data_IF_139175639375
#
_entry.id   IF_139175639375
#
_cell.length_a   1.000
_cell.length_b   1.000
_cell.length_c   1.000
_cell.angle_alpha   90.00
_cell.angle_beta   90.00
_cell.angle_gamma   90.00
#
_symmetry.space_group_name_H-M   'P 1'
#
loop_
_entity.id
_entity.type
_entity.pdbx_description
1 polymer ?
#
# COMPACT_ATOMS: atom_id res chain seq x y z
N UNK A 1 6.27 -12.18 18.39
CA UNK A 1 4.87 -12.69 17.28
C UNK A 1 3.84 -11.59 17.79
N UNK A 2 3.97 -10.52 16.99
CA UNK A 2 2.84 -9.35 17.12
C UNK A 2 2.30 -9.65 15.89
N UNK A 3 1.71 -10.35 15.22
CA UNK A 3 0.86 -9.81 13.51
C UNK A 3 -0.51 -9.05 13.97
N UNK A 4 -0.29 -7.56 14.09
CA UNK A 4 -1.83 -6.81 14.13
C UNK A 4 -2.38 -6.64 12.59
N UNK A 5 -3.34 -7.46 12.69
CA UNK A 5 -3.81 -7.16 11.54
C UNK A 5 -4.41 -5.97 10.73
N UNK A 6 -3.40 -5.28 10.33
CA UNK A 6 -3.86 -4.14 9.58
C UNK A 6 -5.49 -4.45 8.50
N UNK A 7 -6.17 -3.86 9.41
CA UNK A 7 -7.47 -3.65 8.06
C UNK A 7 -6.97 -2.15 7.27
N UNK A 8 -6.96 -2.66 6.49
CA UNK A 8 -6.82 -1.24 5.61
C UNK A 8 -7.87 -0.74 5.16
N UNK A 9 -7.59 0.33 5.91
CA UNK A 9 -8.43 1.52 5.70
C UNK A 9 -8.04 2.36 4.59
N UNK A 10 -9.12 2.43 3.45
CA UNK A 10 -9.78 3.15 2.43
C UNK A 10 -9.76 4.33 2.67
N UNK A 11 -8.80 5.68 2.89
CA UNK A 11 -8.92 6.82 2.56
C UNK A 11 -9.10 7.36 1.41
N UNK A 12 -9.99 8.37 1.43
CA UNK A 12 -10.18 9.21 -0.19
C UNK A 12 -9.51 10.11 -0.32
N UNK A 13 -8.76 10.12 -1.43
CA UNK A 13 -8.21 11.03 -2.15
C UNK A 13 -8.96 12.49 -2.29
N UNK A 14 -8.63 13.58 -2.23
CA UNK A 14 -9.06 14.63 -2.78
C UNK A 14 -9.39 15.16 -4.18
N UNK A 15 -10.83 14.72 -4.58
CA UNK A 15 -11.13 14.88 -5.98
C UNK A 15 -12.75 15.96 -6.27
N UNK A 16 -11.31 17.57 -6.80
CA UNK A 16 -12.17 18.67 -6.59
C UNK A 16 -13.54 17.94 -8.18
N UNK A 17 -14.64 18.52 -8.05
CA UNK A 17 -15.54 18.19 -9.12
C UNK A 17 -16.24 17.07 -9.15
N UNK A 18 -16.44 15.75 -8.34
CA UNK A 18 -17.58 14.94 -7.96
C UNK A 18 -18.82 14.98 -7.22
N UNK A 19 -19.96 14.77 -7.89
CA UNK A 19 -21.36 14.45 -6.91
C UNK A 19 -20.91 13.46 -5.94
N UNK A 20 -21.32 13.95 -4.82
CA UNK A 20 -21.31 13.06 -3.69
C UNK A 20 -21.53 11.67 -3.51
N UNK A 21 -22.41 11.50 -4.37
CA UNK A 21 -23.13 10.18 -4.80
C UNK A 21 -22.07 9.60 -5.19
N UNK A 22 -21.32 10.24 -6.59
CA UNK A 22 -19.94 9.58 -6.91
C UNK A 22 -18.75 8.95 -5.89
N UNK A 23 -18.52 9.85 -5.27
CA UNK A 23 -17.22 9.36 -4.07
C UNK A 23 -17.79 8.04 -3.16
N UNK A 24 -18.96 7.81 -2.88
CA UNK A 24 -19.42 7.07 -2.09
C UNK A 24 -19.53 5.81 -3.29
N UNK A 25 -19.89 5.41 -4.35
CA UNK A 25 -19.91 4.82 -5.40
C UNK A 25 -18.68 3.96 -5.36
N UNK A 26 -17.27 5.01 -5.32
CA UNK A 26 -16.39 4.98 -4.98
C UNK A 26 -15.94 3.60 -4.43
N UNK A 27 -15.97 4.46 -3.15
CA UNK A 27 -15.63 3.71 -2.05
C UNK A 27 -16.10 2.33 -1.81
N UNK A 28 -17.51 2.02 -2.03
CA UNK A 28 -18.06 0.88 -2.14
C UNK A 28 -17.65 -0.10 -2.69
N UNK A 29 -17.58 0.32 -4.20
CA UNK A 29 -16.81 -0.78 -5.23
C UNK A 29 -15.65 -0.96 -4.59
N UNK A 30 -14.52 0.42 -4.37
CA UNK A 30 -13.02 -0.15 -3.97
C UNK A 30 -13.23 -1.36 -2.45
N UNK A 31 -14.11 -0.93 -1.41
CA UNK A 31 -14.16 -2.12 -0.46
C UNK A 31 -14.92 -3.44 -1.48
N UNK A 32 -15.26 -3.27 -2.21
CA UNK A 32 -16.30 -4.80 -2.92
C UNK A 32 -15.46 -5.66 -3.81
N UNK A 33 -14.32 -4.82 -4.35
CA UNK A 33 -12.90 -5.45 -4.73
C UNK A 33 -11.89 -6.08 -3.71
N UNK A 34 -12.25 -5.16 -2.49
CA UNK A 34 -10.77 -6.10 -1.46
C UNK A 34 -11.19 -7.12 -1.02
N UNK A 35 -12.59 -6.54 -0.90
CA UNK A 35 -13.28 -8.16 0.06
C UNK A 35 -13.72 -9.46 -0.83
N UNK A 36 -13.00 -8.88 -2.62
CA UNK A 36 -13.62 -9.92 -3.26
C UNK A 36 -14.84 -10.46 -3.95
N UNK A 37 -15.94 -9.34 -3.34
CA UNK A 37 -17.60 -9.70 -3.73
C UNK A 37 -17.55 -9.56 -5.29
N UNK A 38 -18.92 -9.63 -5.39
CA UNK A 38 -19.74 -9.54 -6.76
C UNK A 38 -19.97 -8.32 -6.73
N UNK A 39 -19.17 -7.81 -8.60
CA UNK A 39 -19.43 -6.54 -9.04
C UNK A 39 -20.21 -6.29 -10.08
N UNK A 40 -20.81 -7.56 -10.43
CA UNK A 40 -22.58 -7.54 -11.02
C UNK A 40 -23.23 -6.03 -10.47
N UNK A 41 -23.55 -5.68 -9.84
CA UNK A 41 -24.22 -4.95 -9.04
C UNK A 41 -23.84 -3.33 -9.76
N UNK A 42 -22.87 -3.41 -9.52
CA UNK A 42 -21.78 -1.74 -10.31
C UNK A 42 -22.30 -1.78 -11.64
N UNK A 43 -21.83 -3.33 -12.21
CA UNK A 43 -22.03 -2.93 -13.42
C UNK A 43 -23.26 -2.49 -13.89
N UNK A 44 -24.51 -3.51 -13.50
CA UNK A 44 -25.82 -3.43 -13.67
C UNK A 44 -26.11 -1.88 -13.67
N UNK A 45 -25.81 -1.17 -12.47
CA UNK A 45 -26.69 -0.09 -11.93
C UNK A 45 -25.89 1.08 -13.46
N UNK A 46 -23.89 1.22 -13.53
CA UNK A 46 -23.51 2.43 -14.21
C UNK A 46 -23.69 1.80 -16.05
N UNK A 47 -24.48 0.81 -16.42
CA UNK A 47 -25.36 0.83 -17.64
C UNK A 47 -26.64 1.34 -17.69
N UNK A 48 -27.58 0.81 -16.42
CA UNK A 48 -28.86 1.08 -16.63
C UNK A 48 -28.90 2.62 -16.59
N UNK A 49 -28.02 3.53 -15.89
CA UNK A 49 -28.00 4.24 -15.63
C UNK A 49 -27.75 5.57 -17.01
N UNK A 50 -26.54 4.53 -18.05
CA UNK A 50 -26.46 5.20 -19.21
C UNK A 50 -24.84 6.29 -18.83
N UNK A 51 -24.17 5.72 -18.04
CA UNK A 51 -22.90 6.15 -17.71
C UNK A 51 -22.10 5.87 -17.15
N UNK A 52 -21.61 4.28 -18.19
CA UNK A 52 -20.38 3.32 -18.08
C UNK A 52 -19.09 4.01 -17.22
N UNK A 53 -19.06 5.13 -18.42
CA UNK A 53 -17.81 5.58 -18.10
C UNK A 53 -17.07 5.74 -16.70
N UNK A 54 -18.20 5.84 -15.72
CA UNK A 54 -17.97 6.50 -14.27
C UNK A 54 -17.59 4.94 -13.93
N UNK A 55 -17.79 3.46 -13.70
CA UNK A 55 -17.55 2.53 -13.48
C UNK A 55 -15.42 2.40 -14.06
N UNK A 56 -15.58 3.09 -14.89
CA UNK A 56 -13.86 3.10 -16.00
C UNK A 56 -13.40 3.97 -15.17
N UNK A 57 -14.07 5.19 -14.47
CA UNK A 57 -12.84 6.15 -14.30
C UNK A 57 -12.68 5.58 -12.47
N UNK A 58 -13.93 5.03 -11.59
CA UNK A 58 -13.72 4.33 -10.57
C UNK A 58 -12.42 2.97 -10.57
N UNK A 59 -12.67 2.03 -11.58
CA UNK A 59 -11.46 1.12 -11.58
C UNK A 59 -10.23 1.30 -11.64
N UNK A 60 -10.01 2.73 -12.57
CA UNK A 60 -8.89 3.58 -13.39
C UNK A 60 -8.14 4.12 -11.96
N UNK A 61 -9.22 4.60 -10.94
CA UNK A 61 -8.45 5.08 -10.04
C UNK A 61 -7.91 4.31 -8.97
N UNK A 62 -8.85 2.88 -8.56
CA UNK A 62 -8.67 1.91 -8.02
C UNK A 62 -7.60 1.09 -8.47
N UNK A 63 -6.82 1.21 -9.39
CA UNK A 63 -5.67 0.09 -10.50
C UNK A 63 -4.61 1.23 -9.65
N UNK A 64 -4.57 2.28 -10.12
CA UNK A 64 -3.85 3.45 -9.79
C UNK A 64 -3.43 3.79 -8.10
N UNK A 65 -4.60 3.50 -7.50
CA UNK A 65 -4.00 3.49 -5.91
C UNK A 65 -3.67 2.19 -5.38
N UNK A 66 -4.02 1.00 -5.79
CA UNK A 66 -3.30 -0.05 -5.92
C UNK A 66 -1.60 -0.49 -6.02
N UNK A 67 -1.26 0.10 -7.21
CA UNK A 67 -0.09 0.20 -8.09
C UNK A 67 0.63 0.89 -7.01
N UNK A 68 0.20 2.36 -6.03
CA UNK A 68 0.69 3.30 -5.35
C UNK A 68 0.82 2.01 -3.97
N UNK A 69 0.31 1.37 -3.50
CA UNK A 69 0.17 1.12 -2.39
C UNK A 69 1.48 -0.33 -2.14
N UNK A 70 0.87 -0.95 -3.57
CA UNK A 70 2.56 -1.75 -3.40
C UNK A 70 3.42 -1.26 -3.75
N UNK A 71 4.10 -0.14 -4.15
CA UNK A 71 4.78 0.03 -4.37
C UNK A 71 5.49 0.46 -3.09
N UNK A 72 4.94 1.72 -2.20
CA UNK A 72 5.01 2.00 -1.11
C UNK A 72 5.40 0.81 0.14
N UNK A 73 4.80 -0.54 -0.22
CA UNK A 73 5.28 -1.48 0.75
C UNK A 73 6.57 -2.32 0.35
N UNK A 74 6.45 -2.09 -0.94
CA UNK A 74 8.06 -2.48 -1.42
C UNK A 74 9.24 -1.79 -1.32
N UNK A 75 9.18 -0.83 -1.30
CA UNK A 75 10.01 0.71 -1.13
C UNK A 75 9.89 0.51 0.70
N UNK A 76 8.92 0.24 1.22
CA UNK A 76 9.34 0.11 2.93
C UNK A 76 10.20 -1.42 3.40
N UNK A 77 9.68 -2.07 2.48
CA UNK A 77 10.52 -3.36 2.55
C UNK A 77 12.05 -3.55 2.48
N UNK A 78 12.57 -2.29 1.30
CA UNK A 78 13.70 -2.32 0.67
C UNK A 78 14.32 -1.49 1.77
N UNK A 79 13.96 -1.27 2.09
CA UNK A 79 14.97 0.50 3.15
C UNK A 79 15.03 -0.77 4.50
N UNK A 80 13.85 -1.32 4.65
CA UNK A 80 14.14 -2.16 6.55
C UNK A 80 15.00 -3.22 5.92
N UNK A 81 15.57 -3.78 5.07
CA UNK A 81 16.40 -4.70 4.59
C UNK A 81 17.87 -4.10 4.38
N UNK A 82 17.94 -2.78 3.67
CA UNK A 82 19.08 -1.89 4.06
C UNK A 82 19.27 -1.81 5.05
N UNK A 83 18.97 -0.78 5.81
CA UNK A 83 18.88 -0.61 7.27
C UNK A 83 19.61 -2.13 8.18
N UNK A 84 18.78 -2.96 8.17
CA UNK A 84 19.11 -4.33 9.09
C UNK A 84 20.68 -4.56 8.49
N UNK A 85 21.15 -4.38 6.71
CA UNK A 85 22.56 -4.93 6.14
C UNK A 85 23.25 -3.90 6.62
N UNK A 86 23.14 -2.25 7.25
CA UNK A 86 24.15 -1.62 7.71
C UNK A 86 24.41 -1.49 9.03
N UNK A 87 22.95 -2.01 9.88
CA UNK A 87 23.35 -2.27 11.25
C UNK A 87 24.50 -4.23 11.54
N UNK A 88 24.17 -4.68 10.65
CA UNK A 88 25.02 -5.86 10.53
C UNK A 88 26.61 -5.46 10.32
N UNK A 89 26.28 -4.88 9.45
CA UNK A 89 28.21 -4.41 9.06
C UNK A 89 28.76 -3.45 9.77
N UNK A 90 27.85 -2.43 10.67
CA UNK A 90 28.17 -1.80 12.01
C UNK A 90 28.84 -2.89 13.00
N UNK A 91 28.30 -3.14 13.11
CA UNK A 91 28.39 -4.75 14.50
C UNK A 91 29.51 -5.22 13.89
N UNK A 92 29.64 -6.05 12.96
CA UNK A 92 31.07 -6.56 12.56
C UNK A 92 32.28 -5.75 12.78
N UNK A 93 32.12 -4.64 12.10
CA UNK A 93 33.17 -3.57 12.26
C UNK A 93 33.78 -3.06 13.23
N UNK A 94 32.86 -2.82 14.25
CA UNK A 94 33.10 -2.74 15.96
C UNK A 94 33.93 -3.63 16.59
N UNK A 95 33.31 -4.96 16.27
CA UNK A 95 33.44 -6.25 17.01
C UNK A 95 35.12 -6.52 16.66
N UNK A 96 35.35 -6.08 15.13
CA UNK A 96 36.58 -6.32 14.33
C UNK A 96 37.89 -5.35 15.11
N UNK A 97 37.54 -4.16 15.27
CA UNK A 97 38.23 -3.20 15.91
C UNK A 97 38.33 -3.20 17.17
N UNK A 98 37.36 -3.84 18.38
CA UNK A 98 37.51 -4.40 19.77
C UNK A 98 38.17 -5.47 20.03
N UNK A 99 38.75 -6.19 18.74
CA UNK A 99 39.63 -7.44 18.66
C UNK A 99 40.70 -6.70 18.26
N UNK A 100 40.66 -6.28 17.54
CA UNK A 100 42.23 -5.45 16.81
C UNK A 100 42.70 -4.75 18.08
N UNK A 101 42.22 -3.86 18.45
CA UNK A 101 42.95 -3.40 20.17
C UNK A 101 43.24 -3.98 20.95
N UNK A 102 42.32 -5.26 21.36
CA UNK A 102 42.94 -6.40 22.47
C UNK A 102 44.00 -6.82 22.12
N UNK A 103 44.04 -7.43 20.36
CA UNK A 103 45.11 -7.87 20.50
C UNK A 103 46.78 -6.93 20.59
N UNK A 104 46.23 -5.62 20.22
CA UNK A 104 47.62 -4.71 20.32
C UNK A 104 48.16 -4.55 21.92
N UNK A 105 47.47 -4.79 22.92
CA UNK A 105 47.88 -4.81 24.74
C UNK A 105 47.88 -6.00 25.25
N UNK A 106 48.51 -7.29 24.20
CA UNK A 106 48.98 -8.66 24.19
C UNK A 106 50.46 -8.22 24.41
#
# INVERSE_FOLDING_TARGET
MNSTKIRRKVVPAPSENGDTGDKQDQLLLSASICNGEDLGPFIRKTFASGKPEILLRHLEHFRRYKESEIEDVCRAHYQDFIMAVDDLRSLLSNTSIKFAIQKKKT
#
